data_IF_150599049604
#
_entry.id   IF_150599049604
#
_cell.length_a   1.000
_cell.length_b   1.000
_cell.length_c   1.000
_cell.angle_alpha   90.00
_cell.angle_beta   90.00
_cell.angle_gamma   90.00
#
_symmetry.space_group_name_H-M   'P 1'
#
loop_
_entity.id
_entity.type
_entity.pdbx_description
1 polymer ?
#
# COMPACT_ATOMS: atom_id res chain seq x y z
N UNK A 1 1.11 31.48 -3.57
CA UNK A 1 1.00 31.28 -2.40
C UNK A 1 1.56 29.56 -2.48
N UNK A 2 1.89 28.64 -1.54
CA UNK A 2 2.96 27.66 -1.39
C UNK A 2 1.72 26.54 -2.10
N UNK A 3 0.00 26.40 -1.84
CA UNK A 3 -0.31 25.38 -2.00
C UNK A 3 -0.80 25.78 -3.86
N UNK A 4 -0.24 26.67 -4.55
CA UNK A 4 -0.71 26.84 -5.63
C UNK A 4 0.68 26.73 -6.61
N UNK A 5 1.64 26.18 -5.93
CA UNK A 5 3.22 25.71 -6.23
C UNK A 5 3.21 24.02 -5.68
N UNK A 6 2.35 23.03 -5.69
CA UNK A 6 2.77 22.02 -5.32
C UNK A 6 3.92 21.63 -5.46
N UNK A 7 3.93 21.52 -7.25
CA UNK A 7 5.45 20.91 -7.24
C UNK A 7 6.85 21.14 -6.78
N UNK A 8 6.60 22.60 -5.97
CA UNK A 8 7.66 23.41 -5.46
C UNK A 8 8.18 22.63 -3.91
N UNK A 9 6.80 22.51 -3.12
CA UNK A 9 6.90 21.68 -2.16
C UNK A 9 7.45 20.39 -2.33
N UNK A 10 6.85 19.65 -3.66
CA UNK A 10 7.61 18.24 -3.53
C UNK A 10 9.03 18.09 -3.84
N UNK A 11 9.56 19.12 -4.97
CA UNK A 11 10.82 19.27 -4.93
C UNK A 11 11.94 19.63 -3.44
N UNK A 12 10.74 21.02 -2.40
CA UNK A 12 11.45 20.58 -1.47
C UNK A 12 11.81 18.91 -0.17
N UNK A 13 10.11 18.28 -0.49
CA UNK A 13 10.55 17.23 0.44
C UNK A 13 11.16 16.45 -0.19
N UNK A 14 11.74 16.02 -1.78
CA UNK A 14 12.36 15.34 -2.06
C UNK A 14 14.01 15.89 -1.73
N UNK A 15 14.02 16.59 -1.45
CA UNK A 15 15.89 17.14 -0.75
C UNK A 15 16.06 16.78 0.35
N UNK A 16 15.23 16.17 1.41
CA UNK A 16 15.44 15.79 2.48
C UNK A 16 15.58 14.41 2.42
N UNK A 17 16.48 13.81 2.54
CA UNK A 17 17.32 12.17 2.30
C UNK A 17 16.65 11.22 3.58
N UNK A 18 15.60 10.90 3.63
CA UNK A 18 14.53 10.15 4.66
C UNK A 18 14.64 8.39 4.14
N UNK A 19 16.09 8.17 3.67
CA UNK A 19 16.09 6.74 3.34
C UNK A 19 15.57 5.89 4.57
N UNK A 20 14.87 4.82 4.47
CA UNK A 20 14.48 3.66 5.52
C UNK A 20 15.20 2.24 5.16
N UNK A 21 15.94 1.64 6.23
CA UNK A 21 16.69 2.09 7.19
C UNK A 21 18.07 3.10 6.40
N UNK A 22 18.56 4.17 7.75
CA UNK A 22 18.17 3.74 8.74
C UNK A 22 17.14 4.37 9.22
N UNK A 23 16.43 5.38 8.20
CA UNK A 23 15.06 6.59 8.57
C UNK A 23 15.88 7.82 9.39
N UNK A 24 15.23 8.80 9.20
CA UNK A 24 16.29 10.23 9.35
C UNK A 24 14.82 11.12 9.05
N UNK A 25 13.86 11.07 9.42
CA UNK A 25 12.60 11.64 8.86
C UNK A 25 12.62 13.31 9.34
N UNK A 26 13.17 13.29 10.75
CA UNK A 26 13.16 14.63 11.56
C UNK A 26 13.31 15.85 10.37
N UNK A 27 13.79 15.99 10.30
CA UNK A 27 13.96 16.99 9.62
C UNK A 27 12.64 17.93 8.64
N UNK A 28 12.41 16.49 7.58
CA UNK A 28 11.08 16.82 6.56
C UNK A 28 10.14 16.87 7.85
N UNK A 29 9.53 16.14 8.53
CA UNK A 29 8.66 16.37 9.42
C UNK A 29 8.47 17.46 10.22
N UNK A 30 9.67 18.21 10.83
CA UNK A 30 10.04 19.49 11.33
C UNK A 30 9.81 20.84 10.61
N UNK A 31 10.24 20.33 9.23
CA UNK A 31 10.04 21.65 7.95
C UNK A 31 7.88 21.58 7.79
N UNK A 32 7.76 20.12 7.64
CA UNK A 32 6.30 20.78 7.60
C UNK A 32 5.63 20.81 8.77
N UNK A 33 5.54 20.58 9.81
CA UNK A 33 5.06 21.12 11.23
C UNK A 33 5.02 22.63 10.79
N UNK A 34 6.32 23.53 10.69
CA UNK A 34 6.73 24.65 10.41
C UNK A 34 5.21 25.55 9.77
N UNK A 35 4.96 24.86 8.68
CA UNK A 35 4.35 25.09 7.48
C UNK A 35 3.06 25.65 8.33
N UNK A 36 2.48 24.06 8.80
CA UNK A 36 1.06 24.24 9.49
C UNK A 36 1.13 25.40 10.41
N UNK A 37 2.03 25.39 11.48
CA UNK A 37 2.49 26.12 12.80
C UNK A 37 2.18 27.99 12.73
N UNK A 38 2.80 28.27 10.72
CA UNK A 38 2.80 29.79 9.96
C UNK A 38 1.45 29.81 9.50
N UNK A 39 0.58 28.98 9.22
CA UNK A 39 -0.99 29.02 8.87
C UNK A 39 -1.86 28.77 10.04
N UNK A 40 -1.20 29.21 10.71
CA UNK A 40 -1.99 28.51 12.38
C UNK A 40 -2.87 27.72 12.68
N UNK A 41 -2.65 26.26 11.81
CA UNK A 41 -3.32 25.10 12.18
C UNK A 41 -2.64 24.25 13.26
N UNK A 42 -3.29 23.98 14.41
CA UNK A 42 -2.76 23.15 15.35
C UNK A 42 -1.83 21.88 14.59
N UNK A 43 -0.94 21.41 15.51
CA UNK A 43 0.46 20.80 15.69
C UNK A 43 0.93 19.86 16.74
N UNK A 44 0.78 18.57 16.23
CA UNK A 44 1.64 17.54 17.76
C UNK A 44 2.77 16.67 16.97
N UNK A 45 3.85 17.15 17.41
CA UNK A 45 4.74 16.00 16.89
C UNK A 45 4.73 14.78 18.02
N UNK A 46 4.66 13.26 17.55
CA UNK A 46 4.55 12.60 18.16
C UNK A 46 6.09 11.29 17.87
N UNK A 47 6.95 11.06 18.89
CA UNK A 47 7.90 10.31 18.23
C UNK A 47 8.28 9.09 19.52
N UNK A 48 8.53 7.60 19.30
CA UNK A 48 9.32 6.82 20.08
C UNK A 48 10.78 7.44 19.71
N UNK A 49 10.92 7.83 19.08
CA UNK A 49 12.48 8.39 18.56
C UNK A 49 12.71 9.48 17.98
N UNK A 50 13.46 10.51 18.79
CA UNK A 50 13.40 11.80 18.19
C UNK A 50 14.13 11.94 16.69
N UNK A 51 14.48 11.23 16.09
CA UNK A 51 15.01 11.16 14.86
C UNK A 51 13.96 10.27 13.65
N UNK A 52 12.89 9.68 14.13
CA UNK A 52 11.91 9.42 13.75
C UNK A 52 10.59 9.90 13.53
N UNK A 53 10.50 11.40 14.19
CA UNK A 53 8.52 12.07 14.91
C UNK A 53 7.61 11.79 13.52
N UNK A 54 6.79 11.62 14.08
CA UNK A 54 4.85 11.78 13.13
C UNK A 54 4.63 12.81 13.68
N UNK A 55 4.07 13.63 12.42
CA UNK A 55 3.31 14.56 12.70
C UNK A 55 1.56 14.81 12.38
N UNK A 56 0.99 15.16 13.20
CA UNK A 56 -0.05 15.13 13.65
C UNK A 56 -0.74 16.78 13.87
N UNK A 57 -1.11 17.28 12.49
CA UNK A 57 -2.34 18.27 12.27
C UNK A 57 -3.82 18.50 11.94
N UNK A 58 -4.07 19.71 12.93
CA UNK A 58 -6.00 19.22 13.28
C UNK A 58 -6.10 20.42 12.87
N UNK A 59 -7.25 19.89 11.66
CA UNK A 59 -8.27 21.23 11.65
C UNK A 59 -9.66 21.04 12.24
N UNK A 60 -10.28 21.87 12.72
CA UNK A 60 -11.58 21.40 13.38
C UNK A 60 -12.31 21.68 12.76
N UNK A 61 -13.74 21.08 12.41
CA UNK A 61 -14.69 21.17 11.46
C UNK A 61 -15.92 21.46 12.47
N UNK A 62 -17.15 22.15 11.55
CA UNK A 62 -18.34 22.38 12.28
C UNK A 62 -19.11 21.28 12.77
N UNK A 63 -18.89 19.79 12.35
CA UNK A 63 -19.10 18.61 13.59
C UNK A 63 -20.14 18.07 12.73
N UNK A 64 -20.59 18.43 11.84
CA UNK A 64 -21.86 18.25 10.84
C UNK A 64 -21.47 16.74 10.01
N UNK A 65 -20.45 15.90 10.29
CA UNK A 65 -20.13 14.67 9.60
C UNK A 65 -18.58 14.35 11.31
N UNK A 66 -18.87 12.87 10.93
CA UNK A 66 -17.40 12.20 11.55
C UNK A 66 -16.12 12.73 11.14
N UNK A 67 -15.02 12.86 11.85
CA UNK A 67 -13.87 12.75 11.87
C UNK A 67 -12.93 11.78 10.01
N UNK A 68 -12.38 12.99 9.69
CA UNK A 68 -11.47 12.27 8.58
C UNK A 68 -10.28 12.12 8.70
N UNK A 69 -9.54 11.13 8.60
CA UNK A 69 -8.03 11.08 8.86
C UNK A 69 -7.35 11.23 7.15
N UNK A 70 -6.33 12.26 7.03
CA UNK A 70 -5.73 11.81 5.92
C UNK A 70 -3.74 11.50 6.41
N UNK A 71 -3.74 10.57 5.63
CA UNK A 71 -2.40 10.02 6.01
C UNK A 71 -1.20 9.54 4.98
N UNK A 72 -0.24 9.80 5.53
CA UNK A 72 0.97 9.43 4.51
C UNK A 72 2.65 9.60 5.07
N UNK A 73 3.16 8.53 4.55
CA UNK A 73 4.92 8.65 4.81
C UNK A 73 5.40 9.53 3.94
N UNK A 74 6.61 9.73 4.55
CA UNK A 74 7.62 10.80 3.98
C UNK A 74 9.20 9.52 4.27
N UNK A 75 9.58 8.81 4.47
CA UNK A 75 10.21 7.87 4.46
C UNK A 75 10.17 7.02 3.24
N UNK A 76 12.00 6.57 2.73
CA UNK A 76 11.38 5.99 1.36
C UNK A 76 12.53 4.96 1.57
N UNK A 77 12.26 4.50 0.61
CA UNK A 77 13.64 2.71 0.30
C UNK A 77 14.63 3.64 -0.17
N UNK A 78 15.56 2.47 0.02
CA UNK A 78 17.02 2.96 -0.54
C UNK A 78 17.45 3.18 -2.05
N UNK A 79 18.28 3.82 -2.21
CA UNK A 79 19.03 4.16 -4.00
C UNK A 79 20.12 3.42 -3.88
N UNK A 80 20.51 2.59 -2.87
CA UNK A 80 21.53 1.52 -3.25
C UNK A 80 21.54 1.07 -4.34
N UNK A 81 22.79 0.72 -5.08
CA UNK A 81 22.99 0.13 -6.12
C UNK A 81 21.84 0.52 -7.73
N UNK A 82 21.61 1.85 -7.56
CA UNK A 82 20.79 1.91 -8.90
C UNK A 82 21.61 2.85 -9.34
N UNK A 83 21.00 2.99 -10.85
CA UNK A 83 21.66 3.93 -11.26
C UNK A 83 20.68 4.98 -11.85
N UNK A 84 20.90 6.43 -11.51
CA UNK A 84 19.99 7.43 -11.63
C UNK A 84 20.29 8.15 -12.98
N UNK A 85 19.48 8.73 -13.83
CA UNK A 85 19.49 10.20 -14.55
C UNK A 85 19.64 10.88 -14.17
N UNK A 86 19.26 11.39 -13.08
CA UNK A 86 19.59 12.87 -11.81
C UNK A 86 19.47 12.07 -10.56
N UNK A 87 20.19 12.93 -9.99
CA UNK A 87 20.09 12.63 -8.45
C UNK A 87 19.25 12.63 -7.80
N UNK A 88 19.06 11.39 -6.99
CA UNK A 88 17.69 10.73 -6.41
C UNK A 88 17.13 11.84 -5.02
N UNK A 89 17.72 12.84 -4.41
CA UNK A 89 17.26 13.69 -3.40
C UNK A 89 17.82 15.02 -3.97
N UNK A 90 17.74 15.29 -5.23
CA UNK A 90 17.59 16.97 -5.80
C UNK A 90 16.28 17.58 -6.17
N UNK A 91 15.30 16.73 -6.16
CA UNK A 91 14.13 17.35 -6.61
C UNK A 91 14.31 17.55 -7.91
N UNK A 92 14.64 17.36 -9.11
CA UNK A 92 15.32 17.88 -10.56
C UNK A 92 13.47 18.34 -11.08
N UNK A 93 13.34 19.26 -11.53
CA UNK A 93 12.19 19.26 -12.84
C UNK A 93 13.06 19.36 -14.47
N UNK A 94 12.77 18.56 -14.37
CA UNK A 94 12.91 18.48 -16.07
C UNK A 94 11.94 17.70 -16.84
N UNK A 95 11.87 17.63 -18.33
CA UNK A 95 10.95 17.33 -19.17
C UNK A 95 10.03 17.22 -18.74
N UNK A 96 9.26 18.13 -17.89
CA UNK A 96 7.30 17.94 -17.53
C UNK A 96 7.53 17.25 -16.32
N UNK A 97 8.34 16.64 -15.46
CA UNK A 97 8.32 16.04 -14.35
C UNK A 97 9.23 15.96 -13.07
N UNK A 98 9.10 16.30 -11.92
CA UNK A 98 9.53 16.10 -10.62
C UNK A 98 10.83 14.78 -10.70
N UNK A 99 11.72 14.77 -10.36
CA UNK A 99 12.41 13.75 -10.67
C UNK A 99 13.09 13.52 -9.19
N UNK A 100 13.01 12.09 -8.62
CA UNK A 100 13.80 11.82 -7.18
C UNK A 100 12.99 10.78 -6.72
N UNK A 101 13.80 10.06 -5.79
CA UNK A 101 12.94 9.14 -4.81
C UNK A 101 11.87 9.72 -3.91
N UNK A 102 10.33 9.18 -3.97
CA UNK A 102 9.42 9.22 -3.18
C UNK A 102 8.86 10.75 -3.93
N UNK A 103 9.27 10.33 -5.09
CA UNK A 103 8.02 11.43 -6.19
C UNK A 103 6.77 10.54 -6.63
N UNK A 104 6.94 9.62 -6.34
CA UNK A 104 5.52 8.79 -6.68
C UNK A 104 4.94 8.02 -4.89
N UNK A 105 6.24 7.61 -3.97
CA UNK A 105 6.05 6.84 -3.35
C UNK A 105 6.33 7.11 -2.34
N UNK A 106 6.29 8.25 -0.97
CA UNK A 106 4.48 9.08 -1.19
C UNK A 106 4.22 10.52 -1.10
N UNK A 107 6.16 11.25 -1.19
CA UNK A 107 6.11 12.70 -0.68
C UNK A 107 5.12 13.42 -1.68
N UNK A 108 4.62 12.79 -2.96
CA UNK A 108 3.70 13.75 -3.99
C UNK A 108 2.32 13.63 -3.15
N UNK A 109 2.34 12.25 -2.42
CA UNK A 109 0.21 12.35 -2.11
C UNK A 109 0.46 13.25 -0.41
N UNK A 110 1.34 13.30 0.18
CA UNK A 110 1.71 14.24 1.06
C UNK A 110 1.48 15.41 0.73
N UNK A 111 1.88 16.37 -0.28
CA UNK A 111 2.23 17.25 -0.59
C UNK A 111 1.09 17.38 -1.52
N UNK A 112 0.30 16.79 -1.64
CA UNK A 112 -1.19 17.08 -2.21
C UNK A 112 -1.86 17.41 -0.88
N UNK A 113 -2.09 16.56 0.27
CA UNK A 113 -3.15 16.93 1.68
C UNK A 113 -2.37 18.12 2.27
N UNK A 114 -1.07 18.25 2.35
CA UNK A 114 -0.70 19.05 3.16
C UNK A 114 -1.16 20.67 2.49
N UNK A 115 -1.07 20.74 1.27
CA UNK A 115 -1.43 21.71 0.23
C UNK A 115 -3.08 21.99 0.38
N UNK A 116 -4.15 20.81 -0.02
CA UNK A 116 -5.45 21.16 0.32
C UNK A 116 -5.71 21.08 2.09
N UNK A 117 -5.32 21.08 2.76
CA UNK A 117 -5.72 21.57 4.16
C UNK A 117 -4.75 22.99 4.42
N UNK A 118 -3.55 23.67 3.76
CA UNK A 118 -3.02 25.32 4.10
C UNK A 118 -4.07 25.81 2.83
N UNK A 119 -4.79 25.20 2.09
CA UNK A 119 -5.68 26.20 1.01
C UNK A 119 -6.96 26.20 1.58
N UNK A 120 -7.52 25.06 2.58
CA UNK A 120 -8.85 25.44 2.96
C UNK A 120 -9.08 26.39 4.20
N UNK A 121 -7.85 26.25 4.50
CA UNK A 121 -7.21 27.23 5.86
C UNK A 121 -7.12 28.49 5.62
N UNK A 122 -6.44 29.00 4.11
CA UNK A 122 -6.65 30.19 3.69
C UNK A 122 -7.72 30.74 3.28
N UNK A 123 -8.76 29.66 2.39
CA UNK A 123 -9.57 30.30 1.90
C UNK A 123 -10.70 30.09 2.96
N UNK A 124 -10.88 29.86 4.37
CA UNK A 124 -11.55 30.30 5.70
C UNK A 124 -12.87 29.07 5.08
N UNK A 125 -12.20 27.96 4.67
CA UNK A 125 -13.24 26.87 4.80
C UNK A 125 -13.33 26.07 5.36
N UNK A 126 -14.40 25.82 6.39
CA UNK A 126 -14.60 25.01 7.60
C UNK A 126 -14.51 23.61 7.22
N UNK A 127 -14.39 22.06 7.35
CA UNK A 127 -14.35 20.99 7.17
C UNK A 127 -15.68 20.55 7.95
N UNK A 128 -16.39 19.75 7.13
CA UNK A 128 -17.41 18.99 7.78
C UNK A 128 -17.27 18.24 9.61
N UNK A 129 -16.28 17.49 9.05
CA UNK A 129 -15.70 17.00 10.21
C UNK A 129 -14.24 17.68 10.66
N UNK A 130 -14.43 17.11 11.97
CA UNK A 130 -12.43 17.48 12.39
C UNK A 130 -11.57 16.62 11.23
N UNK A 131 -10.67 17.63 11.13
CA UNK A 131 -10.12 17.11 9.98
C UNK A 131 -8.46 16.59 9.99
N UNK A 132 -7.54 15.67 10.74
CA UNK A 132 -6.72 15.11 11.12
C UNK A 132 -5.66 14.34 10.03
N UNK A 133 -4.73 15.26 9.44
CA UNK A 133 -3.20 15.03 8.71
C UNK A 133 -2.27 14.03 9.30
N UNK A 134 -1.70 12.95 9.01
CA UNK A 134 -0.87 12.48 10.20
C UNK A 134 0.31 11.94 8.99
N UNK A 135 1.80 12.64 8.77
CA UNK A 135 2.75 12.43 8.13
C UNK A 135 3.50 11.51 9.17
N UNK A 136 4.03 10.09 8.49
CA UNK A 136 4.59 9.30 9.55
C UNK A 136 5.70 9.06 8.38
N UNK A 137 6.37 8.53 9.86
CA UNK A 137 7.58 7.53 9.38
C UNK A 137 7.05 6.05 9.63
N UNK A 138 8.86 5.66 8.73
CA UNK A 138 8.73 4.58 9.03
C UNK A 138 7.39 3.69 8.17
N UNK A 139 6.53 3.42 6.98
CA UNK A 139 5.82 2.74 6.69
C UNK A 139 6.91 1.62 5.79
N UNK A 140 7.78 1.95 5.46
CA UNK A 140 8.51 0.99 4.50
C UNK A 140 9.29 0.11 4.98
N UNK A 141 9.25 0.08 6.29
CA UNK A 141 9.99 -0.83 6.92
C UNK A 141 9.22 -1.73 8.28
N UNK A 142 7.53 -1.14 8.20
CA UNK A 142 6.83 -1.64 8.64
C UNK A 142 6.34 -0.79 10.06
N UNK A 143 5.87 0.29 9.93
CA UNK A 143 5.54 1.15 10.61
C UNK A 143 5.79 0.96 11.95
N UNK A 144 6.87 0.43 12.95
CA UNK A 144 6.98 0.16 14.19
C UNK A 144 7.60 1.66 14.73
N UNK A 145 7.90 2.83 14.13
CA UNK A 145 8.12 4.65 14.66
C UNK A 145 6.96 5.31 14.28
N UNK A 146 6.18 4.48 13.06
CA UNK A 146 5.28 5.26 12.56
C UNK A 146 3.45 5.02 12.75
N UNK A 147 2.50 4.52 11.82
CA UNK A 147 1.49 4.19 12.02
C UNK A 147 1.00 3.25 13.06
N UNK A 148 1.86 1.94 13.62
CA UNK A 148 1.75 0.95 14.71
C UNK A 148 2.27 1.79 16.15
N UNK A 149 3.05 2.58 16.03
CA UNK A 149 3.34 3.66 17.26
C UNK A 149 2.10 4.16 17.46
N UNK A 150 1.51 4.99 16.69
CA UNK A 150 0.77 5.66 16.92
C UNK A 150 -0.93 5.68 17.46
N UNK A 151 -0.94 4.24 16.51
CA UNK A 151 -2.05 3.54 16.99
C UNK A 151 -2.38 2.60 18.30
N UNK A 152 -1.18 2.53 18.85
CA UNK A 152 -1.36 1.65 19.67
C UNK A 152 -0.90 2.15 21.04
N UNK A 153 -0.25 3.21 20.73
CA UNK A 153 0.24 4.06 22.21
C UNK A 153 -0.48 5.48 22.13
N UNK A 154 -1.20 5.63 21.10
CA UNK A 154 -1.59 7.15 21.18
C UNK A 154 -3.05 6.90 20.14
N UNK A 155 -3.95 6.05 20.39
CA UNK A 155 -5.35 5.99 19.96
C UNK A 155 -6.18 7.29 20.25
N UNK A 156 -6.22 7.62 20.94
CA UNK A 156 -6.69 9.42 21.73
C UNK A 156 -6.69 10.08 20.58
N UNK A 157 -5.90 10.29 19.84
CA UNK A 157 -5.76 11.17 18.92
C UNK A 157 -6.31 10.68 17.51
N UNK A 158 -7.19 9.80 17.03
CA UNK A 158 -7.85 9.07 15.98
C UNK A 158 -9.57 8.99 17.16
N UNK A 159 -9.68 9.56 18.17
CA UNK A 159 -10.86 9.47 18.45
C UNK A 159 -12.27 10.56 17.48
N UNK A 160 -12.98 9.73 17.31
CA UNK A 160 -14.17 10.36 16.30
C UNK A 160 -14.17 10.65 14.78
N UNK A 161 -12.58 9.58 14.79
CA UNK A 161 -12.38 9.41 13.25
C UNK A 161 -13.12 8.46 12.74
N UNK A 162 -13.87 8.23 11.75
CA UNK A 162 -14.55 7.26 10.99
C UNK A 162 -13.76 6.83 9.02
N UNK A 163 -13.05 7.89 8.92
CA UNK A 163 -12.83 7.40 7.48
C UNK A 163 -11.36 8.27 7.23
N UNK A 164 -10.80 7.49 6.31
CA UNK A 164 -9.32 7.88 5.73
C UNK A 164 -9.30 7.67 4.73
N UNK A 165 -8.63 9.02 4.06
CA UNK A 165 -7.82 8.74 3.05
C UNK A 165 -6.21 8.69 3.33
N UNK A 166 -5.89 7.39 2.01
CA UNK A 166 -3.97 7.45 2.26
C UNK A 166 -4.05 6.99 1.28
N UNK A 167 -2.52 6.42 0.71
CA UNK A 167 -1.83 6.20 -0.60
C UNK A 167 -2.32 5.24 -0.97
N UNK A 168 -1.82 4.58 -2.21
CA UNK A 168 -2.10 3.37 -3.52
C UNK A 168 -3.77 3.48 -4.03
N UNK A 169 -4.09 4.72 -4.38
CA UNK A 169 -5.05 4.88 -5.36
C UNK A 169 -5.39 6.10 -5.78
N UNK A 170 -6.21 6.30 -7.03
CA UNK A 170 -6.77 7.32 -7.28
C UNK A 170 -5.21 8.11 -8.80
N UNK A 171 -4.63 7.21 -8.55
CA UNK A 171 -3.72 6.92 -9.88
C UNK A 171 -4.21 5.94 -11.37
N UNK A 172 -4.04 6.81 -12.22
CA UNK A 172 -4.89 6.38 -14.12
C UNK A 172 -4.23 5.12 -14.10
N UNK A 173 -4.48 4.01 -14.68
CA UNK A 173 -4.69 2.58 -15.33
C UNK A 173 -5.11 2.50 -16.70
N UNK A 174 -4.59 2.21 -17.48
CA UNK A 174 -4.98 2.19 -18.93
C UNK A 174 -5.60 0.72 -19.40
N UNK A 175 -6.39 0.29 -19.94
CA UNK A 175 -7.02 -0.95 -20.33
C UNK A 175 -7.87 -0.71 -21.21
N UNK A 176 -7.52 -1.38 -22.51
CA UNK A 176 -8.07 -1.23 -24.19
C UNK A 176 -8.50 -0.02 -24.52
N UNK A 177 -8.07 1.30 -24.17
CA UNK A 177 -8.17 2.39 -24.82
C UNK A 177 -8.56 3.25 -23.57
N UNK A 178 -9.00 2.51 -22.24
CA UNK A 178 -9.65 3.60 -21.59
C UNK A 178 -8.89 3.31 -20.12
N UNK A 179 -9.35 5.28 -19.85
CA UNK A 179 -8.44 5.53 -18.79
C UNK A 179 -9.41 5.02 -17.32
N UNK A 180 -9.02 3.90 -16.09
CA UNK A 180 -9.16 3.85 -15.15
C UNK A 180 -8.77 4.51 -13.88
N UNK A 181 -9.49 5.02 -12.97
CA UNK A 181 -9.08 5.21 -11.75
C UNK A 181 -9.63 4.37 -10.64
N UNK A 182 -8.26 3.37 -10.16
CA UNK A 182 -8.75 2.60 -9.04
C UNK A 182 -8.58 3.31 -8.14
N UNK A 183 -9.85 2.96 -6.90
CA UNK A 183 -9.60 4.14 -5.82
C UNK A 183 -9.75 3.01 -4.35
N UNK A 184 -8.42 2.73 -3.76
CA UNK A 184 -8.75 1.69 -3.13
C UNK A 184 -9.67 1.90 -1.76
N UNK A 185 -10.05 0.70 -1.71
CA UNK A 185 -11.04 0.35 -1.01
C UNK A 185 -11.06 -1.09 0.43
N UNK A 186 -10.15 -1.41 0.00
CA UNK A 186 -9.45 -2.58 0.79
C UNK A 186 -8.08 -2.93 0.16
N UNK A 187 -7.28 -3.92 1.31
CA UNK A 187 -5.51 -4.32 1.10
C UNK A 187 -6.04 -5.59 1.42
N UNK A 188 -4.44 -6.16 0.78
CA UNK A 188 -4.35 -7.17 1.77
C UNK A 188 -3.98 -7.78 3.15
N UNK A 189 -4.06 -8.47 3.86
CA UNK A 189 -3.85 -8.63 5.24
C UNK A 189 -2.19 -9.53 5.27
N UNK A 190 -1.61 -9.10 6.47
CA UNK A 190 -0.05 -9.42 6.25
C UNK A 190 -0.11 -10.95 7.20
N UNK A 191 0.57 -11.78 6.59
CA UNK A 191 0.18 -13.49 7.58
C UNK A 191 2.23 -14.03 7.34
N UNK A 192 2.61 -13.57 8.14
CA UNK A 192 4.05 -13.97 8.01
C UNK A 192 4.19 -15.53 8.79
N UNK A 193 4.60 -16.55 8.25
CA UNK A 193 4.38 -17.75 8.72
C UNK A 193 5.91 -18.36 8.83
N UNK A 194 6.22 -19.21 10.19
CA UNK A 194 7.36 -20.33 9.85
C UNK A 194 7.32 -21.50 9.74
N UNK A 195 7.79 -22.23 8.70
CA UNK A 195 7.86 -23.54 8.59
C UNK A 195 9.17 -24.52 8.91
N UNK A 196 9.04 -25.72 10.06
CA UNK A 196 9.76 -26.33 10.53
C UNK A 196 10.20 -27.75 9.79
N UNK A 197 10.82 -28.04 8.85
CA UNK A 197 10.91 -29.14 8.80
C UNK A 197 11.92 -29.98 10.01
N UNK A 198 11.68 -31.02 10.36
CA UNK A 198 12.85 -31.51 11.40
C UNK A 198 12.96 -33.40 10.81
N UNK A 199 14.02 -33.77 10.76
CA UNK A 199 14.51 -34.92 9.98
C UNK A 199 15.64 -35.78 11.48
N UNK A 200 16.10 -36.98 10.51
CA UNK A 200 17.54 -37.09 11.11
C UNK A 200 18.68 -36.53 11.10
N UNK A 201 18.86 -36.02 12.01
CA UNK A 201 20.70 -35.17 11.65
C UNK A 201 21.45 -36.63 11.75
N UNK A 202 22.71 -36.39 10.90
CA UNK A 202 23.75 -37.66 10.65
C UNK A 202 24.91 -36.74 10.46
N UNK A 203 25.61 -37.45 10.27
CA UNK A 203 27.57 -37.68 9.09
C UNK A 203 27.24 -37.62 7.80
N UNK A 204 27.70 -36.29 7.01
CA UNK A 204 27.82 -35.54 6.09
C UNK A 204 29.10 -36.95 5.04
N UNK A 205 29.74 -37.89 5.41
CA UNK A 205 30.06 -38.93 4.74
C UNK A 205 29.22 -40.28 4.66
N UNK A 206 27.75 -40.33 5.56
CA UNK A 206 26.75 -41.39 5.49
C UNK A 206 25.67 -40.19 5.33
N UNK A 207 25.58 -40.26 3.65
CA UNK A 207 24.15 -39.94 3.34
C UNK A 207 23.13 -40.45 3.93
N UNK A 208 21.79 -39.55 4.03
CA UNK A 208 20.67 -39.82 4.51
C UNK A 208 19.33 -39.70 3.39
N UNK A 209 18.96 -40.43 2.51
CA UNK A 209 17.48 -40.75 1.88
C UNK A 209 16.41 -39.66 2.30
N UNK A 210 15.84 -38.66 1.57
CA UNK A 210 14.81 -38.46 2.66
C UNK A 210 14.81 -37.63 3.97
N UNK A 211 16.03 -37.03 4.10
CA UNK A 211 16.17 -35.77 5.01
C UNK A 211 15.58 -34.63 4.95
N UNK A 212 15.90 -33.60 6.03
CA UNK A 212 15.63 -32.67 5.88
C UNK A 212 15.51 -31.71 4.70
N UNK A 213 16.96 -31.63 4.19
CA UNK A 213 17.15 -30.90 2.71
C UNK A 213 16.19 -31.61 1.85
N UNK A 214 16.14 -33.13 1.69
CA UNK A 214 15.07 -33.40 0.32
C UNK A 214 13.83 -32.63 0.42
N UNK A 215 13.54 -33.04 1.85
CA UNK A 215 11.78 -32.01 2.61
C UNK A 215 11.49 -31.00 2.07
N UNK A 216 12.69 -30.26 2.30
CA UNK A 216 13.28 -29.05 2.26
C UNK A 216 12.49 -28.42 0.58
N UNK A 217 13.44 -29.37 -0.35
CA UNK A 217 13.50 -29.40 -1.98
C UNK A 217 11.91 -29.53 -2.19
N UNK A 218 11.20 -30.78 -1.27
CA UNK A 218 9.59 -30.74 -2.14
C UNK A 218 8.92 -29.95 -1.70
N UNK A 219 9.03 -29.30 -0.23
CA UNK A 219 8.42 -28.46 0.00
C UNK A 219 8.33 -27.15 -0.85
N UNK A 220 9.76 -26.07 -1.42
CA UNK A 220 9.80 -25.28 -2.33
C UNK A 220 9.23 -25.28 -3.50
N UNK A 221 9.54 -26.58 -4.13
CA UNK A 221 8.96 -27.34 -5.48
C UNK A 221 7.02 -27.06 -5.08
N UNK A 222 6.61 -27.73 -4.17
CA UNK A 222 5.43 -27.82 -3.89
C UNK A 222 4.49 -26.03 -4.31
N UNK A 223 5.29 -25.41 -3.17
CA UNK A 223 4.93 -24.04 -3.36
C UNK A 223 5.19 -23.19 -4.84
N UNK A 224 5.79 -23.44 -5.19
CA UNK A 224 6.19 -22.96 -6.75
C UNK A 224 5.21 -23.54 -8.06
N UNK A 225 4.91 -24.79 -7.99
CA UNK A 225 4.22 -25.61 -8.57
C UNK A 225 2.59 -25.63 -8.33
N UNK A 226 1.96 -25.37 -7.15
CA UNK A 226 0.75 -25.51 -6.57
C UNK A 226 0.40 -24.07 -6.30
N UNK A 227 -0.81 -24.40 -6.87
CA UNK A 227 -1.52 -22.71 -6.64
C UNK A 227 -2.31 -22.76 -5.20
N UNK A 228 -2.36 -21.23 -4.86
CA UNK A 228 -3.16 -21.52 -3.30
C UNK A 228 -4.48 -21.47 -3.90
N UNK A 229 -5.83 -21.61 -2.99
CA UNK A 229 -7.05 -21.67 -3.62
C UNK A 229 -7.42 -20.29 -4.40
N UNK A 230 -8.52 -20.55 -5.13
CA UNK A 230 -8.65 -19.08 -5.79
C UNK A 230 -9.93 -18.82 -5.18
N UNK A 231 -10.53 -17.52 -4.34
CA UNK A 231 -11.47 -16.81 -3.69
C UNK A 231 -12.03 -15.56 -4.76
N UNK A 232 -13.08 -15.09 -4.90
CA UNK A 232 -13.42 -14.04 -5.11
C UNK A 232 -14.25 -13.07 -3.81
N UNK A 233 -13.24 -12.41 -3.84
CA UNK A 233 -13.77 -11.21 -2.64
C UNK A 233 -14.99 -10.48 -3.58
N UNK A 234 -15.93 -9.77 -2.38
CA UNK A 234 -16.74 -8.50 -2.38
C UNK A 234 -15.94 -7.62 -4.00
N UNK A 235 -14.77 -7.02 -3.26
CA UNK A 235 -13.85 -6.02 -3.68
C UNK A 235 -13.44 -6.27 -5.64
N UNK A 236 -12.81 -7.26 -5.52
CA UNK A 236 -12.49 -8.15 -6.59
C UNK A 236 -13.73 -8.55 -7.84
N UNK A 237 -14.74 -8.67 -7.14
CA UNK A 237 -15.52 -8.58 -7.75
C UNK A 237 -16.21 -7.60 -8.53
N UNK A 238 -16.45 -6.37 -7.62
CA UNK A 238 -16.97 -5.37 -8.42
C UNK A 238 -15.59 -4.40 -9.20
N UNK A 239 -14.27 -4.62 -8.80
CA UNK A 239 -13.42 -4.16 -10.00
C UNK A 239 -13.77 -4.86 -11.09
N UNK A 240 -13.67 -6.33 -11.60
CA UNK A 240 -13.69 -6.85 -11.96
C UNK A 240 -15.18 -7.09 -13.34
N UNK A 241 -16.36 -6.49 -12.80
CA UNK A 241 -17.60 -6.12 -13.05
C UNK A 241 -17.32 -4.67 -14.06
N UNK A 242 -16.35 -3.92 -13.01
CA UNK A 242 -16.46 -2.43 -13.32
C UNK A 242 -15.48 -2.41 -14.59
N UNK A 243 -14.59 -3.11 -15.02
CA UNK A 243 -13.64 -3.04 -16.25
C UNK A 243 -14.31 -3.76 -16.82
N UNK A 244 -14.89 -4.76 -16.84
CA UNK A 244 -15.96 -5.46 -18.16
C UNK A 244 -16.93 -4.79 -18.57
N UNK A 245 -17.47 -3.76 -17.98
CA UNK A 245 -18.21 -2.64 -18.59
C UNK A 245 -18.05 -2.66 -19.31
N UNK A 246 -16.68 -1.55 -19.38
CA UNK A 246 -16.50 -0.60 -20.17
C UNK A 246 -15.03 -0.93 -21.14
N UNK A 247 -15.01 -1.98 -20.71
CA UNK A 247 -14.29 -2.90 -22.03
C UNK A 247 -15.43 -3.63 -23.16
N UNK A 248 -14.84 -3.91 -24.24
CA UNK A 248 -15.38 -4.91 -25.16
C UNK A 248 -14.80 -5.79 -26.09
N UNK A 249 -15.56 -6.79 -26.69
CA UNK A 249 -14.76 -8.12 -27.18
C UNK A 249 -14.56 -8.70 -26.63
N UNK A 250 -13.53 -9.88 -26.61
CA UNK A 250 -12.44 -10.36 -26.11
C UNK A 250 -12.22 -10.53 -24.63
N UNK A 251 -11.91 -9.04 -24.63
CA UNK A 251 -11.21 -8.45 -23.00
C UNK A 251 -12.83 -8.24 -21.90
N UNK A 252 -13.88 -8.02 -22.44
CA UNK A 252 -15.03 -8.01 -21.50
C UNK A 252 -15.42 -9.60 -21.16
N UNK A 253 -15.32 -10.24 -21.98
CA UNK A 253 -15.74 -11.80 -22.12
C UNK A 253 -14.73 -12.56 -21.28
N UNK A 254 -13.65 -12.01 -21.39
CA UNK A 254 -12.94 -13.14 -20.66
C UNK A 254 -12.47 -12.45 -19.08
N UNK A 255 -12.63 -11.07 -18.90
CA UNK A 255 -12.48 -10.41 -17.63
C UNK A 255 -14.33 -10.92 -17.17
N UNK A 256 -15.40 -11.31 -17.60
CA UNK A 256 -16.38 -12.38 -17.21
C UNK A 256 -16.15 -13.32 -16.72
N UNK A 257 -15.17 -14.25 -17.15
CA UNK A 257 -14.94 -15.21 -16.94
C UNK A 257 -14.11 -15.77 -15.59
N UNK A 258 -13.44 -14.94 -15.30
CA UNK A 258 -12.64 -14.43 -14.10
C UNK A 258 -13.44 -14.21 -12.49
N UNK A 259 -14.50 -14.35 -13.31
CA UNK A 259 -15.65 -14.43 -11.67
C UNK A 259 -16.37 -15.52 -11.85
N UNK A 260 -15.76 -16.80 -12.35
CA UNK A 260 -16.06 -18.06 -12.34
C UNK A 260 -14.91 -19.07 -11.77
N UNK A 261 -15.17 -19.52 -11.05
CA UNK A 261 -13.73 -20.06 -10.32
C UNK A 261 -13.35 -20.68 -11.12
N UNK A 262 -13.69 -22.23 -11.47
CA UNK A 262 -13.18 -23.15 -12.38
C UNK A 262 -12.85 -22.54 -13.47
N UNK A 263 -13.33 -21.43 -14.58
CA UNK A 263 -12.38 -20.59 -15.45
C UNK A 263 -11.41 -19.85 -15.35
N UNK A 264 -11.75 -19.32 -13.93
CA UNK A 264 -10.32 -18.22 -13.59
C UNK A 264 -9.22 -19.28 -13.08
N UNK A 265 -8.89 -20.01 -13.18
CA UNK A 265 -7.89 -20.56 -12.30
C UNK A 265 -7.16 -21.05 -14.04
N UNK A 266 -7.75 -21.43 -14.63
CA UNK A 266 -7.06 -22.04 -16.14
C UNK A 266 -6.89 -20.41 -17.07
N UNK A 267 -7.71 -19.51 -16.95
CA UNK A 267 -7.42 -18.36 -17.09
C UNK A 267 -6.05 -17.71 -16.59
N UNK A 268 -6.20 -16.91 -15.77
CA UNK A 268 -5.42 -16.68 -14.72
C UNK A 268 -3.64 -17.76 -14.92
N UNK A 269 -3.73 -18.87 -15.65
CA UNK A 269 -2.54 -19.89 -15.47
C UNK A 269 -1.94 -19.78 -16.99
N UNK A 270 -2.29 -19.53 -17.71
CA UNK A 270 -2.65 -19.91 -19.25
C UNK A 270 -2.87 -18.54 -20.24
N UNK A 271 -2.90 -17.24 -19.76
CA UNK A 271 -2.82 -16.13 -20.13
C UNK A 271 -1.33 -15.42 -20.08
N UNK A 272 -1.25 -14.84 -20.75
CA UNK A 272 0.06 -13.83 -20.92
C UNK A 272 0.12 -13.17 -19.48
N UNK A 273 0.86 -12.03 -19.27
CA UNK A 273 1.53 -11.21 -17.83
C UNK A 273 0.60 -10.72 -17.43
N UNK A 274 0.33 -9.76 -18.22
CA UNK A 274 -1.31 -8.75 -17.85
C UNK A 274 -2.40 -8.89 -17.13
N UNK A 275 -2.77 -10.62 -17.45
CA UNK A 275 -3.60 -10.98 -16.27
C UNK A 275 -3.07 -11.93 -15.31
N UNK A 276 -1.79 -12.36 -15.71
CA UNK A 276 -1.05 -13.46 -14.16
C UNK A 276 -0.88 -11.74 -12.81
N UNK A 277 -0.71 -10.31 -13.64
CA UNK A 277 -0.41 -9.47 -12.45
C UNK A 277 -1.74 -9.54 -11.77
N UNK A 278 -3.35 -9.76 -12.14
CA UNK A 278 -4.75 -10.05 -11.45
C UNK A 278 -4.31 -11.46 -10.33
N UNK A 279 -3.85 -11.96 -10.56
CA UNK A 279 -3.81 -13.29 -9.82
C UNK A 279 -3.62 -13.22 -8.21
N UNK A 280 -2.79 -12.15 -7.57
CA UNK A 280 -2.70 -12.01 -6.64
C UNK A 280 -4.21 -11.48 -5.71
N UNK A 281 -4.82 -10.63 -6.75
CA UNK A 281 -6.55 -10.42 -5.85
C UNK A 281 -7.33 -11.50 -5.91
N UNK A 282 -7.00 -12.46 -6.13
CA UNK A 282 -8.15 -14.02 -6.27
C UNK A 282 -7.57 -15.09 -5.21
N UNK A 283 -6.37 -14.85 -4.75
CA UNK A 283 -5.53 -15.51 -3.54
C UNK A 283 -4.94 -14.89 -2.72
N UNK A 284 -4.79 -15.39 -1.31
CA UNK A 284 -4.00 -15.81 -0.48
C UNK A 284 -3.02 -16.47 -1.15
N UNK A 285 -1.42 -15.01 -0.66
CA UNK A 285 -0.29 -15.37 -1.55
C UNK A 285 0.80 -15.75 -0.50
N UNK A 286 1.93 -16.79 -0.89
CA UNK A 286 2.87 -16.76 0.24
C UNK A 286 4.26 -17.05 -0.93
N UNK A 287 5.41 -16.48 -0.32
CA UNK A 287 6.30 -16.27 -1.16
C UNK A 287 7.47 -16.55 0.46
N UNK A 288 8.28 -17.38 -0.32
CA UNK A 288 9.71 -18.33 0.69
C UNK A 288 10.84 -17.01 0.54
N UNK A 289 10.92 -16.39 1.68
CA UNK A 289 12.00 -15.50 2.28
C UNK A 289 12.76 -15.89 2.71
N UNK A 290 12.86 -16.65 3.77
CA UNK A 290 13.96 -16.56 4.78
C UNK A 290 14.63 -17.79 4.66
N UNK A 291 15.82 -18.60 4.33
CA UNK A 291 15.95 -20.13 5.35
C UNK A 291 17.33 -20.50 6.10
N UNK A 292 17.00 -20.91 6.91
CA UNK A 292 17.80 -21.12 8.37
C UNK A 292 18.08 -22.82 8.29
N UNK A 293 19.28 -23.10 8.31
CA UNK A 293 19.82 -24.73 8.23
C UNK A 293 20.69 -24.76 8.11
N UNK A 294 21.41 -26.08 9.02
CA UNK A 294 22.82 -25.98 8.75
C UNK A 294 23.67 -25.16 9.35
N UNK A 295 24.97 -26.06 10.21
CA UNK A 295 25.88 -25.04 10.96
C UNK A 295 27.38 -25.73 10.44
N UNK A 296 27.43 -26.75 10.18
CA UNK A 296 28.65 -26.97 9.99
C UNK A 296 28.61 -28.19 8.56
N UNK A 297 29.75 -28.07 7.49
CA UNK A 297 29.59 -29.08 6.12
C UNK A 297 29.94 -29.76 5.95
N UNK A 298 30.32 -31.20 7.39
CA UNK A 298 30.20 -32.08 7.51
C UNK A 298 29.54 -32.89 8.58
N UNK A 299 28.12 -32.24 8.69
CA UNK A 299 26.87 -32.30 9.34
C UNK A 299 25.22 -32.06 8.60
N UNK A 300 24.77 -33.49 8.62
CA UNK A 300 23.57 -32.89 7.99
C UNK A 300 22.46 -32.43 9.15
N UNK A 301 22.10 -31.76 8.57
CA UNK A 301 21.10 -31.12 9.93
C UNK A 301 19.52 -31.87 9.86
N UNK A 302 19.37 -31.94 11.18
CA UNK A 302 17.97 -32.50 11.85
C UNK A 302 16.95 -31.12 11.89
N UNK A 303 17.10 -30.11 11.77
CA UNK A 303 16.17 -29.19 11.13
C UNK A 303 16.46 -28.13 10.95
N UNK A 304 15.76 -27.77 9.27
CA UNK A 304 15.53 -26.77 8.51
C UNK A 304 14.28 -25.85 9.27
N UNK A 305 14.60 -24.50 9.16
CA UNK A 305 13.26 -23.64 9.38
C UNK A 305 13.33 -22.73 7.84
N UNK A 306 11.89 -22.68 7.36
CA UNK A 306 11.51 -21.83 6.07
C UNK A 306 10.67 -20.39 6.57
N UNK A 307 11.28 -19.46 6.47
CA UNK A 307 9.84 -17.97 6.91
C UNK A 307 9.09 -17.94 5.26
N UNK A 308 8.22 -17.76 5.63
CA UNK A 308 7.22 -17.49 4.40
C UNK A 308 5.89 -15.95 4.63
N UNK A 309 6.79 -14.76 3.64
CA UNK A 309 5.77 -13.76 3.98
C UNK A 309 4.52 -13.92 3.15
N UNK A 310 3.41 -13.96 4.11
CA UNK A 310 2.03 -14.66 3.72
C UNK A 310 1.04 -13.37 3.58
N UNK A 311 -0.02 -13.03 2.48
CA UNK A 311 -1.16 -12.16 2.23
C UNK A 311 -1.96 -12.49 2.34
N UNK A 312 -2.74 -12.51 3.46
CA UNK A 312 -4.01 -12.87 3.03
C UNK A 312 -5.09 -12.12 2.40
N UNK A 313 -6.18 -11.94 1.77
CA UNK A 313 -7.16 -11.27 1.44
C UNK A 313 -7.69 -11.00 1.96
N UNK A 314 -9.15 -9.67 1.95
CA UNK A 314 -10.04 -9.18 3.39
C UNK A 314 -10.82 -10.86 3.58
N UNK A 315 -10.99 -10.21 5.01
CA UNK A 315 -12.01 -11.62 5.42
C UNK A 315 -11.67 -12.45 5.75
N UNK A 316 -10.51 -12.84 5.23
CA UNK A 316 -9.91 -14.43 5.66
C UNK A 316 -8.73 -14.29 7.31
N UNK A 317 -8.63 -15.46 7.63
CA UNK A 317 -7.93 -15.54 8.79
C UNK A 317 -6.68 -16.27 8.77
N UNK A 318 -5.85 -15.78 9.94
CA UNK A 318 -4.73 -16.78 9.98
C UNK A 318 -4.58 -18.10 10.12
N UNK A 319 -5.84 -18.84 10.30
CA UNK A 319 -6.17 -20.23 10.86
C UNK A 319 -6.36 -20.79 9.14
N UNK A 320 -7.29 -20.68 8.30
CA UNK A 320 -7.23 -20.82 7.29
C UNK A 320 -6.11 -20.30 6.12
N UNK A 321 -5.48 -19.79 6.57
CA UNK A 321 -4.26 -19.44 5.66
C UNK A 321 -3.69 -20.44 5.98
N UNK A 322 -3.11 -20.84 7.05
CA UNK A 322 -2.31 -21.87 7.82
C UNK A 322 -2.91 -23.36 6.85
N UNK A 323 -4.05 -23.30 7.26
CA UNK A 323 -4.94 -24.59 6.44
C UNK A 323 -4.46 -24.57 4.92
N UNK A 324 -4.65 -23.72 4.11
CA UNK A 324 -4.71 -23.19 2.78
C UNK A 324 -2.82 -24.07 2.43
N UNK A 325 -1.98 -23.23 3.08
CA UNK A 325 -0.56 -23.59 3.13
C UNK A 325 -0.17 -25.34 3.60
N UNK A 326 -1.05 -25.47 4.40
CA UNK A 326 -0.81 -27.36 4.97
C UNK A 326 -1.41 -28.53 3.85
N UNK A 327 -2.40 -27.79 3.20
CA UNK A 327 -2.46 -28.69 2.18
C UNK A 327 -2.19 -28.60 0.81
N UNK A 328 -0.96 -27.83 0.98
CA UNK A 328 0.17 -27.78 -0.47
C UNK A 328 0.88 -28.73 -0.03
N UNK A 329 1.74 -28.18 1.69
CA UNK A 329 3.12 -28.81 2.01
C UNK A 329 2.88 -30.29 2.59
N UNK A 330 1.52 -30.80 2.90
CA UNK A 330 1.35 -31.64 3.30
C UNK A 330 1.46 -31.55 5.21
N UNK A 331 0.89 -32.61 5.95
CA UNK A 331 0.52 -32.38 7.03
C UNK A 331 1.55 -32.44 8.09
N UNK A 332 3.10 -33.11 7.87
CA UNK A 332 4.35 -32.98 8.33
C UNK A 332 5.29 -32.21 8.51
N UNK A 333 4.53 -30.97 7.91
CA UNK A 333 5.34 -29.79 8.71
C UNK A 333 4.89 -28.67 9.34
N UNK A 334 5.45 -28.11 10.39
CA UNK A 334 4.75 -27.59 11.47
C UNK A 334 5.19 -26.35 10.95
N UNK A 335 3.65 -25.44 11.37
CA UNK A 335 3.52 -24.33 10.89
C UNK A 335 3.34 -22.96 11.88
N UNK A 336 4.29 -21.71 12.15
CA UNK A 336 3.62 -21.44 13.42
C UNK A 336 3.68 -20.06 12.06
N UNK A 337 2.87 -19.30 13.01
CA UNK A 337 2.35 -17.81 12.66
C UNK A 337 3.34 -16.91 13.80
N UNK A 338 4.37 -16.18 12.87
CA UNK A 338 5.12 -15.55 13.62
C UNK A 338 4.36 -14.04 14.00
N UNK A 339 3.89 -13.05 12.85
CA UNK A 339 3.36 -12.37 12.69
C UNK A 339 1.91 -12.09 12.14
N UNK A 340 1.10 -11.49 12.44
CA UNK A 340 -0.28 -11.45 11.10
C UNK A 340 -0.95 -10.12 11.45
N UNK A 341 -1.37 -9.16 10.37
CA UNK A 341 -2.40 -7.92 10.84
C UNK A 341 -3.86 -9.03 11.02
N UNK A 342 -4.51 -8.15 12.04
CA UNK A 342 -6.04 -8.70 12.20
C UNK A 342 -6.96 -8.57 11.47
N UNK A 343 -7.78 -9.21 10.74
CA UNK A 343 -8.54 -9.39 9.87
C UNK A 343 -9.86 -7.91 10.06
N UNK A 344 -9.92 -6.86 9.39
CA UNK A 344 -10.47 -5.84 9.85
C UNK A 344 -11.94 -6.28 10.36
N UNK A 345 -11.78 -5.57 11.27
CA UNK A 345 -13.44 -5.76 11.47
C UNK A 345 -14.55 -4.76 11.21
N UNK A 346 -13.91 -4.13 10.17
CA UNK A 346 -14.94 -3.28 9.38
C UNK A 346 -15.64 -4.28 7.87
N UNK A 347 -16.64 -4.22 7.95
CA UNK A 347 -17.61 -3.81 7.17
C UNK A 347 -16.68 -3.45 5.87
N UNK A 348 -16.97 -3.89 4.76
CA UNK A 348 -16.44 -3.18 3.59
C UNK A 348 -17.46 -1.51 3.67
N UNK A 349 -17.31 -0.49 4.09
CA UNK A 349 -18.23 0.73 3.79
C UNK A 349 -17.32 1.30 2.30
N UNK A 350 -18.52 1.45 1.92
CA UNK A 350 -17.86 2.07 0.35
C UNK A 350 -18.99 3.51 0.37
N UNK A 351 -19.69 4.19 1.77
CA UNK A 351 -19.79 5.35 1.44
C UNK A 351 -19.54 6.76 0.80
N UNK A 352 -17.84 6.89 1.30
CA UNK A 352 -17.34 7.88 0.85
C UNK A 352 -16.98 7.57 -1.12
N UNK A 353 -17.05 6.25 -1.63
CA UNK A 353 -16.36 6.00 -2.65
C UNK A 353 -17.29 7.04 -3.69
N UNK A 354 -18.40 7.01 -3.84
CA UNK A 354 -19.14 8.17 -4.64
C UNK A 354 -18.64 9.34 -4.69
N UNK A 355 -19.09 9.76 -3.72
CA UNK A 355 -18.18 11.39 -3.10
C UNK A 355 -16.57 11.39 -4.37
N UNK A 356 -16.11 10.29 -4.09
CA UNK A 356 -14.50 10.27 -4.39
C UNK A 356 -14.55 10.14 -5.80
N UNK A 357 -15.32 9.35 -6.18
CA UNK A 357 -15.49 9.07 -7.51
C UNK A 357 -16.17 10.25 -8.32
N UNK A 358 -17.05 11.08 -7.82
CA UNK A 358 -17.65 12.46 -8.41
C UNK A 358 -16.41 13.53 -8.69
N UNK A 359 -15.51 13.69 -7.60
CA UNK A 359 -14.76 13.91 -7.49
C UNK A 359 -13.12 14.40 -8.63
N UNK A 360 -13.25 12.47 -9.12
CA UNK A 360 -12.28 12.46 -10.22
C UNK A 360 -13.10 12.75 -11.30
N UNK A 361 -14.74 12.19 -11.89
CA UNK A 361 -15.00 12.50 -12.82
C UNK A 361 -15.53 14.00 -13.06
N UNK A 362 -15.52 15.05 -12.27
CA UNK A 362 -15.34 16.28 -12.46
C UNK A 362 -13.90 16.76 -12.93
N UNK A 363 -12.98 16.22 -12.46
CA UNK A 363 -11.47 16.60 -12.70
C UNK A 363 -11.04 16.26 -14.54
N UNK A 364 -11.67 14.46 -14.69
CA UNK A 364 -11.66 14.34 -16.14
C UNK A 364 -12.49 13.18 -16.05
N UNK A 365 -13.59 13.97 -16.97
CA UNK A 365 -15.09 13.49 -17.63
C UNK A 365 -14.52 11.63 -18.32
N UNK A 366 -13.56 12.05 -18.92
CA UNK A 366 -13.37 10.53 -19.54
C UNK A 366 -12.55 9.73 -18.38
N UNK A 367 -12.57 9.55 -17.32
CA UNK A 367 -11.97 8.70 -16.38
C UNK A 367 -12.90 7.97 -15.93
N UNK A 368 -12.77 6.54 -15.81
CA UNK A 368 -13.74 5.62 -14.85
C UNK A 368 -12.99 5.23 -13.76
N UNK A 369 -13.70 5.80 -12.63
CA UNK A 369 -13.47 5.48 -11.39
C UNK A 369 -13.72 4.13 -10.84
N UNK A 370 -12.73 3.19 -10.35
CA UNK A 370 -13.38 1.89 -9.83
C UNK A 370 -12.66 1.45 -8.39
N UNK A 371 -13.62 0.44 -7.90
CA UNK A 371 -12.92 0.30 -6.46
C UNK A 371 -12.26 -0.66 -6.66
N UNK A 372 -10.83 -0.54 -5.62
CA UNK A 372 -9.79 -1.55 -6.15
C UNK A 372 -9.61 -2.32 -4.51
N UNK A 373 -8.91 -3.63 -4.66
CA UNK A 373 -8.12 -3.94 -3.68
C UNK A 373 -6.27 -4.26 -4.18
N UNK A 374 -6.14 -3.14 -2.81
CA UNK A 374 -4.57 -3.05 -2.76
C UNK A 374 -3.93 -4.81 -3.03
N UNK A 375 -2.90 -5.66 -2.98
CA UNK A 375 -2.61 -6.72 -3.75
C UNK A 375 -1.40 -6.81 -2.23
N UNK A 376 -0.78 -5.77 -1.59
CA UNK A 376 0.08 -5.07 -0.65
C UNK A 376 -0.37 -4.90 0.47
N UNK A 377 0.56 -4.60 1.30
CA UNK A 377 -0.36 -3.71 2.28
C UNK A 377 0.19 -2.48 2.50
N UNK A 378 -0.50 -1.34 3.49
CA UNK A 378 0.23 -0.20 3.35
C UNK A 378 -0.26 0.39 4.86
N UNK A 379 0.19 1.66 5.38
CA UNK A 379 -0.28 2.15 7.09
C UNK A 379 -1.61 1.72 7.43
N UNK A 380 -2.30 1.72 6.25
CA UNK A 380 -3.88 1.99 6.79
C UNK A 380 -4.74 0.03 7.63
N UNK A 381 -4.05 -0.22 7.72
CA UNK A 381 -4.07 -1.60 8.61
C UNK A 381 -3.92 -1.28 9.51
N UNK A 382 -3.16 -0.41 10.23
CA UNK A 382 -3.10 0.32 11.64
C UNK A 382 -4.42 0.98 12.13
N UNK A 383 -4.85 1.53 11.09
CA UNK A 383 -5.61 2.67 11.15
C UNK A 383 -7.48 1.68 10.95
N UNK A 384 -7.34 0.39 10.71
CA UNK A 384 -8.61 -0.12 10.38
C UNK A 384 -8.44 -1.02 11.78
N UNK A 385 -7.41 -1.03 12.82
CA UNK A 385 -7.87 -1.51 14.02
C UNK A 385 -8.67 -0.97 14.71
N UNK A 386 -8.18 0.36 14.39
CA UNK A 386 -9.42 1.82 15.38
C UNK A 386 -11.06 1.60 14.58
N UNK A 387 -11.26 1.00 13.69
CA UNK A 387 -12.50 0.80 13.21
C UNK A 387 -12.34 2.29 12.04
N UNK A 388 -11.45 2.81 11.19
CA UNK A 388 -11.73 3.69 10.26
C UNK A 388 -11.35 3.12 8.87
N UNK A 389 -11.97 3.23 8.49
CA UNK A 389 -12.29 2.78 6.85
C UNK A 389 -11.50 3.91 6.22
N UNK A 390 -10.59 3.10 5.62
CA UNK A 390 -9.82 3.53 4.66
C UNK A 390 -9.88 3.95 2.80
N UNK A 391 -9.72 4.63 2.16
CA UNK A 391 -9.39 4.50 0.95
C UNK A 391 -8.24 5.22 0.37
N UNK A 392 -7.49 4.38 -0.54
CA UNK A 392 -6.53 4.80 -1.07
C UNK A 392 -6.49 5.73 -2.27
N UNK A 393 -6.35 7.19 -1.84
CA UNK A 393 -7.03 8.53 -2.64
C UNK A 393 -5.21 9.71 -3.26
N UNK A 394 -4.52 9.05 -3.66
CA UNK A 394 -3.86 10.09 -3.97
C UNK A 394 -3.79 10.02 -5.72
N UNK A 395 -4.52 10.91 -6.00
CA UNK A 395 -5.00 11.08 -7.79
C UNK A 395 -3.75 11.27 -8.08
N UNK A 396 -3.64 10.85 -9.71
CA UNK A 396 -2.52 11.08 -10.50
C UNK A 396 -3.39 11.11 -11.84
N UNK A 397 -3.36 12.02 -13.20
CA UNK A 397 -3.88 11.82 -14.20
C UNK A 397 -2.13 11.66 -14.96
N UNK A 398 -1.92 9.99 -15.09
CA UNK A 398 -0.65 9.80 -15.29
C UNK A 398 -0.91 9.49 -17.53
N UNK A 399 0.26 10.27 -18.05
CA UNK A 399 0.54 10.20 -19.28
C UNK A 399 0.09 8.45 -19.75
N UNK A 400 -0.08 8.15 -20.57
CA UNK A 400 -0.65 6.64 -21.39
C UNK A 400 0.92 6.07 -21.39
N UNK A 401 2.02 6.09 -21.56
CA UNK A 401 3.22 5.78 -21.74
C UNK A 401 3.32 5.35 -19.87
N UNK A 402 2.81 6.62 -19.04
CA UNK A 402 3.49 6.30 -17.30
C UNK A 402 3.32 4.80 -17.06
N UNK A 403 4.37 3.62 -16.94
CA UNK A 403 4.23 2.73 -15.85
C UNK A 403 4.29 3.52 -14.79
N UNK A 404 2.97 3.59 -13.77
CA UNK A 404 3.65 3.91 -12.23
C UNK A 404 3.65 2.70 -11.67
N UNK A 405 3.47 1.12 -11.71
CA UNK A 405 3.93 0.02 -10.90
C UNK A 405 5.48 0.17 -11.20
N UNK A 406 6.21 0.23 -12.30
CA UNK A 406 7.40 -0.23 -12.58
C UNK A 406 8.24 0.67 -12.24
N UNK A 407 7.60 2.01 -12.15
CA UNK A 407 8.37 3.14 -11.45
C UNK A 407 8.44 3.81 -9.76
N UNK A 408 7.43 3.18 -8.91
CA UNK A 408 8.13 2.83 -7.52
C UNK A 408 8.85 1.92 -7.29
N UNK A 409 9.74 2.57 -6.46
CA UNK A 409 11.27 1.72 -5.70
C UNK A 409 11.92 1.27 -7.08
N UNK A 410 11.94 1.92 -8.39
CA UNK A 410 12.33 1.78 -9.36
C UNK A 410 14.02 3.08 -9.29
N UNK A 411 15.18 3.02 -9.97
CA UNK A 411 15.65 4.23 -10.17
C UNK A 411 14.93 5.33 -11.29
N UNK A 412 15.14 6.42 -11.21
CA UNK A 412 14.23 6.86 -12.21
C UNK A 412 13.07 7.47 -11.75
N UNK A 413 12.64 7.23 -10.48
CA UNK A 413 11.45 7.53 -9.56
C UNK A 413 11.18 9.16 -10.09
N UNK A 414 9.85 9.07 -10.76
CA UNK A 414 9.02 10.69 -11.18
C UNK A 414 7.92 10.88 -11.30
N UNK A 415 6.97 11.61 -11.07
CA UNK A 415 6.01 12.43 -11.16
C UNK A 415 5.72 13.22 -12.09
N UNK A 416 4.97 13.28 -12.90
CA UNK A 416 4.72 14.66 -14.12
C UNK A 416 4.03 15.47 -13.10
N UNK A 417 4.45 16.90 -13.30
CA UNK A 417 4.59 18.34 -12.86
C UNK A 417 2.21 18.30 -12.57
N UNK A 418 2.16 18.52 -13.91
CA UNK A 418 0.74 18.33 -13.94
C UNK A 418 -0.35 17.14 -13.33
N UNK A 419 0.85 16.12 -12.79
CA UNK A 419 -0.26 15.11 -12.24
C UNK A 419 -0.23 15.44 -10.41
N UNK A 420 0.47 16.24 -10.14
CA UNK A 420 1.07 16.36 -8.57
C UNK A 420 -0.24 17.52 -8.24
N UNK A 421 -0.35 18.60 -9.65
CA UNK A 421 -1.64 19.62 -9.17
C UNK A 421 -2.86 19.38 -9.11
N UNK A 422 -3.19 18.34 -10.48
CA UNK A 422 -4.01 17.23 -9.79
C UNK A 422 -4.46 16.76 -9.32
N UNK A 423 -3.92 16.02 -8.37
CA UNK A 423 -3.84 15.62 -7.17
C UNK A 423 -4.15 16.25 -6.05
N UNK A 424 -3.65 17.41 -6.03
CA UNK A 424 -3.65 18.36 -4.94
C UNK A 424 -5.09 19.00 -4.60
N UNK A 425 -5.16 19.25 -6.43
CA UNK A 425 -7.25 20.26 -6.51
C UNK A 425 -8.16 19.01 -6.09
N UNK A 426 -7.49 17.68 -6.41
CA UNK A 426 -8.61 16.30 -6.50
C UNK A 426 -8.93 16.39 -4.65
N UNK A 427 -7.41 16.16 -3.96
CA UNK A 427 -7.63 15.98 -2.57
C UNK A 427 -8.77 17.46 -1.83
N UNK A 428 -8.23 18.53 -2.76
CA UNK A 428 -8.78 19.76 -1.66
C UNK A 428 -10.36 19.62 -2.30
N UNK A 429 -11.13 19.04 -3.11
CA UNK A 429 -12.36 19.20 -3.75
C UNK A 429 -12.80 18.15 -2.74
N UNK A 430 -11.88 17.17 -2.30
CA UNK A 430 -12.80 15.86 -2.00
C UNK A 430 -13.07 16.41 -0.08
N UNK A 431 -11.98 17.32 0.59
CA UNK A 431 -12.27 17.72 1.99
C UNK A 431 -13.67 18.55 1.73
N UNK A 432 -13.43 19.70 0.48
CA UNK A 432 -14.53 20.44 0.60
C UNK A 432 -16.02 19.44 0.68
N UNK A 433 -16.26 18.53 -0.30
CA UNK A 433 -17.58 17.86 -0.38
C UNK A 433 -17.60 16.57 0.78
N UNK A 434 -16.41 15.86 1.44
CA UNK A 434 -16.87 15.28 2.53
C UNK A 434 -17.97 15.93 3.43
N UNK A 435 -18.90 15.18 3.71
CA UNK A 435 -19.74 15.26 5.09
C UNK A 435 -20.84 16.47 4.36
N UNK A 436 -20.77 16.55 2.73
CA UNK A 436 -21.96 17.20 2.64
C UNK A 436 -22.81 16.93 1.38
#
# INVERSE_FOLDING_TARGET
>A
MLYEQPEKLLQTLIRFDTTNPPGNEAACIHYLAGLFQEAGIETKLVASDEQRPNLVARMKGDGSAPGLLLQGHVDVVTTAGQQWTHPPFEGIEADGYIWGRGALDMKSGVVMMVCALLRMKEEGIMPAGDTTLCVLSDEETGGDYGARYLVEKHPGLFEGIKYGLGEFGGFTLRLNGHKFYPIQVAEKLQCQMRLTINGPAGHGSMPLQGGTMARLGQVLQDLDKVRMPLHITPVTKMMIEGLARYTTGSTSLMLRQLLRPHLADVLLANTGERLRALAPLFRNTVSPTILRGGHKINVIPGKITLDLDGRMLPGYTPEQMVSEVQAIIGPDIDIKVLAYDEPDGCNLDLSQFAMLAGVLKELDPQGIPLPYMLPAVSDARFFARLGIQHYGFVPLNLPPEFDFMATIHAADERVPVEAVRFGTTAVFMALQRYGR
#
